data_IF_896158145317
#
_entry.id   IF_896158145317
#
_cell.length_a   1.000
_cell.length_b   1.000
_cell.length_c   1.000
_cell.angle_alpha   90.00
_cell.angle_beta   90.00
_cell.angle_gamma   90.00
#
_symmetry.space_group_name_H-M   'P 1'
#
loop_
_entity.id
_entity.type
_entity.pdbx_description
1 polymer ?
#
# COMPACT_ATOMS: atom_id res chain seq x y z
N UNK A 1 -30.35 24.83 -14.60
CA UNK A 1 -29.92 23.45 -15.03
C UNK A 1 -31.95 22.56 -15.56
N UNK A 2 -31.57 21.83 -17.00
CA UNK A 2 -32.73 21.42 -17.22
C UNK A 2 -33.15 20.13 -16.69
N UNK A 3 -34.43 20.08 -16.67
CA UNK A 3 -35.43 19.00 -15.87
C UNK A 3 -34.36 17.52 -15.91
N UNK A 4 -34.72 17.56 -17.26
CA UNK A 4 -34.04 15.95 -17.48
C UNK A 4 -32.63 15.94 -17.03
N UNK A 5 -31.57 17.09 -17.20
CA UNK A 5 -30.88 16.69 -16.03
C UNK A 5 -30.86 15.92 -14.96
N UNK A 6 -31.51 17.18 -14.05
CA UNK A 6 -31.93 16.77 -12.71
C UNK A 6 -32.38 15.59 -12.68
N UNK A 7 -33.32 15.03 -13.48
CA UNK A 7 -33.80 13.61 -13.50
C UNK A 7 -32.71 12.45 -13.31
N UNK A 8 -31.95 12.52 -14.15
CA UNK A 8 -30.81 11.67 -14.36
C UNK A 8 -29.43 11.63 -13.32
N UNK A 9 -29.36 13.20 -13.02
CA UNK A 9 -28.55 12.62 -11.03
C UNK A 9 -29.52 13.08 -10.35
N UNK A 10 -31.25 12.84 -10.04
CA UNK A 10 -31.48 12.18 -8.96
C UNK A 10 -31.47 10.79 -9.07
N UNK A 11 -31.70 9.91 -10.53
CA UNK A 11 -31.50 8.40 -10.44
C UNK A 11 -30.45 8.24 -10.16
N UNK A 12 -29.37 8.60 -11.25
CA UNK A 12 -27.94 8.13 -10.60
C UNK A 12 -27.91 8.21 -9.06
N UNK A 13 -27.94 9.30 -8.11
CA UNK A 13 -27.57 9.19 -6.60
C UNK A 13 -28.98 8.04 -5.85
N UNK A 14 -29.81 7.53 -6.52
CA UNK A 14 -31.13 6.47 -5.76
C UNK A 14 -30.14 5.51 -5.79
N UNK A 15 -29.80 5.29 -7.00
CA UNK A 15 -28.85 3.95 -7.63
C UNK A 15 -27.52 3.95 -6.64
N UNK A 16 -26.68 4.63 -6.27
CA UNK A 16 -25.86 4.96 -5.26
C UNK A 16 -25.99 4.72 -3.89
N UNK A 17 -27.71 5.10 -3.23
CA UNK A 17 -27.51 4.37 -2.12
C UNK A 17 -28.37 3.40 -2.04
N UNK A 18 -28.97 2.72 -3.73
CA UNK A 18 -28.78 1.29 -3.44
C UNK A 18 -28.32 0.53 -3.46
N UNK A 19 -26.91 0.45 -3.72
CA UNK A 19 -25.89 -0.18 -3.87
C UNK A 19 -25.00 0.00 -3.01
N UNK A 20 -25.30 0.83 -1.51
CA UNK A 20 -24.68 1.69 -0.71
C UNK A 20 -25.60 0.67 0.18
N UNK A 21 -26.75 0.62 0.37
CA UNK A 21 -27.84 -0.38 0.98
C UNK A 21 -27.32 -1.93 1.20
N UNK A 22 -27.22 -2.46 -0.02
CA UNK A 22 -26.94 -3.70 -0.58
C UNK A 22 -25.68 -4.45 0.48
N UNK A 23 -24.99 -3.26 0.21
CA UNK A 23 -23.24 -3.25 1.21
C UNK A 23 -23.42 -3.24 2.57
N UNK A 24 -24.41 -2.03 2.90
CA UNK A 24 -24.38 -1.71 4.76
C UNK A 24 -25.00 -3.56 5.40
N UNK A 25 -25.76 -3.93 4.34
CA UNK A 25 -26.46 -5.10 5.10
C UNK A 25 -25.84 -6.39 4.99
N UNK A 26 -24.49 -6.74 4.70
CA UNK A 26 -23.45 -7.36 4.63
C UNK A 26 -23.10 -7.93 6.26
N UNK A 27 -23.83 -9.58 6.34
CA UNK A 27 -23.19 -9.65 8.03
C UNK A 27 -22.13 -9.44 8.26
N UNK A 28 -20.97 -9.52 7.70
CA UNK A 28 -19.27 -9.24 8.09
C UNK A 28 -19.23 -7.48 8.66
N UNK A 29 -20.13 -6.66 8.22
CA UNK A 29 -19.99 -5.12 8.43
C UNK A 29 -21.27 -4.44 9.00
N UNK A 30 -22.49 -5.42 8.90
CA UNK A 30 -23.85 -4.73 9.34
C UNK A 30 -23.60 -4.04 10.69
N UNK A 31 -23.31 -4.61 11.69
CA UNK A 31 -23.51 -4.11 13.16
C UNK A 31 -22.22 -3.09 13.49
N UNK A 32 -21.38 -3.21 12.72
CA UNK A 32 -19.92 -1.36 12.94
C UNK A 32 -20.92 -0.49 12.57
N UNK A 33 -22.16 0.02 11.58
CA UNK A 33 -22.41 0.80 11.42
C UNK A 33 -23.57 1.46 12.37
N UNK A 34 -23.53 3.05 12.92
CA UNK A 34 -24.18 3.26 13.39
C UNK A 34 -25.62 2.87 12.94
N UNK A 35 -26.81 2.61 14.39
CA UNK A 35 -28.08 2.38 13.72
C UNK A 35 -28.57 3.14 12.95
N UNK A 36 -28.87 4.40 12.89
CA UNK A 36 -29.68 5.53 11.80
C UNK A 36 -28.75 5.50 10.81
N UNK A 37 -28.01 4.74 10.65
CA UNK A 37 -27.58 5.00 9.13
C UNK A 37 -28.32 4.58 8.36
N UNK A 38 -28.63 2.78 8.56
CA UNK A 38 -29.22 2.14 7.26
C UNK A 38 -31.06 2.64 6.78
N UNK A 39 -31.89 3.75 7.95
CA UNK A 39 -32.75 3.90 8.38
C UNK A 39 -32.70 5.61 7.07
N UNK A 40 -31.27 5.89 7.35
CA UNK A 40 -30.95 6.79 6.39
C UNK A 40 -30.99 7.09 4.87
N UNK A 41 -30.07 6.05 4.76
CA UNK A 41 -29.88 5.27 3.20
C UNK A 41 -30.46 4.48 2.94
N UNK A 42 -31.49 3.87 3.28
CA UNK A 42 -33.24 3.45 2.63
C UNK A 42 -33.83 4.53 2.31
N UNK A 43 -34.34 5.45 3.41
CA UNK A 43 -34.98 6.60 2.80
C UNK A 43 -34.91 7.48 1.64
N UNK A 44 -33.14 7.53 2.02
CA UNK A 44 -32.81 8.54 1.04
C UNK A 44 -32.68 7.60 -0.60
N UNK A 45 -32.58 6.23 -0.56
CA UNK A 45 -32.44 6.14 -1.47
C UNK A 45 -33.94 6.34 -2.35
N UNK A 46 -35.09 5.97 -1.81
CA UNK A 46 -36.34 5.90 -2.36
C UNK A 46 -36.82 7.44 -2.38
N UNK A 47 -36.43 7.91 -1.41
CA UNK A 47 -36.19 9.71 -1.86
C UNK A 47 -36.15 10.78 -3.09
N UNK A 48 -34.65 10.33 -3.29
CA UNK A 48 -34.21 10.38 -4.80
C UNK A 48 -34.69 9.52 -5.64
N UNK A 49 -35.31 8.48 -5.62
CA UNK A 49 -35.88 7.61 -6.43
C UNK A 49 -37.05 8.85 -7.08
N UNK A 50 -37.93 9.14 -6.00
CA UNK A 50 -38.87 9.97 -6.28
C UNK A 50 -38.89 11.30 -7.19
N UNK A 51 -37.93 11.89 -6.37
CA UNK A 51 -36.98 13.19 -6.80
C UNK A 51 -37.22 12.91 -8.16
N UNK A 52 -36.38 11.88 -9.55
CA UNK A 52 -36.14 11.53 -10.51
C UNK A 52 -37.23 11.34 -11.34
N UNK A 53 -38.39 10.55 -10.75
CA UNK A 53 -39.72 10.48 -11.37
C UNK A 53 -40.67 12.08 -11.81
N UNK A 54 -39.98 12.86 -10.07
CA UNK A 54 -40.93 13.94 -10.18
C UNK A 54 -40.39 15.01 -11.32
N UNK A 55 -39.12 15.01 -11.39
CA UNK A 55 -38.44 15.56 -12.61
C UNK A 55 -38.35 15.11 -13.78
N UNK A 56 -38.85 13.93 -14.03
CA UNK A 56 -39.08 13.28 -15.67
C UNK A 56 -40.63 13.68 -15.73
N UNK A 57 -41.44 13.54 -14.80
CA UNK A 57 -42.45 14.44 -14.79
C UNK A 57 -42.82 15.48 -15.57
N UNK A 58 -42.31 16.44 -15.13
CA UNK A 58 -41.90 17.71 -15.54
C UNK A 58 -41.64 17.78 -17.07
N UNK A 59 -40.84 16.74 -17.41
CA UNK A 59 -40.10 16.81 -19.13
C UNK A 59 -41.43 16.33 -19.62
N UNK A 60 -42.52 15.08 -19.19
CA UNK A 60 -43.50 14.47 -19.92
C UNK A 60 -44.97 15.75 -19.82
N UNK A 61 -44.72 16.63 -18.71
CA UNK A 61 -45.65 18.12 -19.33
C UNK A 61 -45.22 18.81 -20.16
N UNK A 62 -44.01 19.11 -20.58
CA UNK A 62 -43.32 20.05 -21.20
C UNK A 62 -43.13 19.33 -22.68
N UNK A 63 -43.34 18.04 -22.89
CA UNK A 63 -43.82 17.38 -24.23
C UNK A 63 -45.14 17.00 -24.41
N UNK A 64 -45.88 17.13 -23.64
CA UNK A 64 -47.96 17.28 -23.12
C UNK A 64 -48.58 15.73 -23.36
N UNK A 65 -47.36 15.34 -22.92
CA UNK A 65 -47.71 13.35 -22.41
C UNK A 65 -48.14 13.80 -21.04
N UNK A 66 -49.61 14.23 -21.03
CA UNK A 66 -50.12 14.35 -19.41
C UNK A 66 -50.48 12.83 -18.99
N UNK A 67 -50.97 12.02 -19.60
CA UNK A 67 -50.86 10.65 -19.12
C UNK A 67 -49.48 9.67 -18.55
N UNK A 68 -48.42 10.24 -18.78
CA UNK A 68 -47.09 9.94 -18.47
C UNK A 68 -46.71 10.82 -17.01
N UNK A 69 -46.90 12.22 -16.90
CA UNK A 69 -46.92 13.09 -16.10
C UNK A 69 -47.52 12.19 -15.16
N UNK A 70 -48.70 11.89 -14.86
CA UNK A 70 -49.30 11.68 -13.70
C UNK A 70 -48.83 10.29 -13.17
N UNK A 71 -49.17 9.52 -14.24
CA UNK A 71 -48.24 8.10 -13.80
C UNK A 71 -46.71 8.00 -12.87
N UNK A 72 -45.80 8.75 -13.65
CA UNK A 72 -44.99 9.40 -12.65
C UNK A 72 -44.86 10.01 -11.46
N UNK A 73 -45.74 11.05 -11.14
CA UNK A 73 -46.23 11.85 -10.30
C UNK A 73 -46.94 10.70 -8.92
N UNK A 74 -47.61 9.68 -9.93
CA UNK A 74 -47.87 8.99 -8.51
C UNK A 74 -47.00 7.85 -8.26
N UNK A 75 -46.12 7.22 -9.18
CA UNK A 75 -45.04 6.74 -8.70
C UNK A 75 -44.00 7.74 -7.63
N UNK A 76 -43.76 9.14 -7.80
CA UNK A 76 -43.19 9.49 -7.13
C UNK A 76 -43.66 9.79 -5.52
N UNK A 77 -45.22 9.75 -5.45
CA UNK A 77 -45.89 9.94 -4.01
C UNK A 77 -45.83 8.60 -3.51
N UNK A 78 -45.84 7.10 -4.17
CA UNK A 78 -45.70 6.00 -3.42
C UNK A 78 -44.22 5.66 -2.90
N UNK A 79 -43.09 5.87 -3.89
CA UNK A 79 -41.77 6.60 -3.32
C UNK A 79 -41.27 7.15 -2.25
N UNK A 80 -42.14 8.46 -2.42
CA UNK A 80 -42.11 9.28 -1.02
C UNK A 80 -42.96 8.92 0.42
N UNK A 81 -44.18 7.81 0.12
CA UNK A 81 -45.10 7.29 1.35
C UNK A 81 -43.63 5.91 1.96
N UNK A 82 -43.36 5.58 0.78
CA UNK A 82 -42.04 4.41 1.19
C UNK A 82 -41.13 5.31 1.93
N UNK A 83 -40.24 6.30 1.44
CA UNK A 83 -39.37 6.76 2.16
C UNK A 83 -39.59 7.17 3.32
N UNK A 84 -41.32 7.99 3.75
CA UNK A 84 -41.36 8.55 5.21
C UNK A 84 -41.66 7.45 6.03
N UNK A 85 -41.83 6.44 5.38
CA UNK A 85 -42.13 4.94 6.18
C UNK A 85 -40.95 4.46 6.91
N UNK A 86 -39.58 4.59 5.91
CA UNK A 86 -38.13 4.05 6.04
C UNK A 86 -37.55 4.77 7.17
N UNK A 87 -37.94 6.35 6.99
CA UNK A 87 -36.85 6.94 7.30
C UNK A 87 -37.27 7.53 8.88
N UNK A 88 -38.87 7.26 9.07
CA UNK A 88 -39.43 8.27 10.68
C UNK A 88 -38.82 9.55 10.64
N UNK A 89 -38.48 9.25 11.81
CA UNK A 89 -37.66 10.15 12.75
C UNK A 89 -36.63 11.46 11.51
N UNK A 90 -35.69 10.52 10.55
CA UNK A 90 -35.29 11.17 9.81
C UNK A 90 -35.19 11.51 8.72
N UNK A 91 -36.85 11.47 7.85
CA UNK A 91 -37.15 12.30 7.15
C UNK A 91 -37.33 13.51 6.71
N UNK A 92 -36.66 14.05 5.86
CA UNK A 92 -35.81 15.29 4.93
C UNK A 92 -36.99 15.67 3.87
N UNK A 93 -38.19 14.94 3.25
CA UNK A 93 -38.38 15.17 1.81
C UNK A 93 -39.94 15.70 2.44
N UNK A 94 -40.11 16.24 3.30
CA UNK A 94 -41.42 16.73 3.71
C UNK A 94 -42.07 18.16 2.62
N UNK A 95 -41.22 18.56 2.03
CA UNK A 95 -41.75 19.98 0.84
C UNK A 95 -42.11 19.62 -0.02
N UNK A 96 -41.02 18.66 -0.83
CA UNK A 96 -41.00 18.14 -2.08
C UNK A 96 -42.09 17.10 -2.00
N UNK A 97 -42.71 16.22 -0.64
CA UNK A 97 -43.88 15.53 -0.56
C UNK A 97 -44.83 16.47 -1.08
N UNK A 98 -45.32 17.74 -0.30
CA UNK A 98 -46.04 18.74 -0.42
C UNK A 98 -46.24 19.24 -1.77
N UNK A 99 -44.85 19.23 -2.16
CA UNK A 99 -44.72 19.75 -3.98
C UNK A 99 -45.21 19.05 -5.12
N UNK A 100 -44.94 17.37 -4.68
CA UNK A 100 -45.57 16.50 -5.82
C UNK A 100 -46.87 15.96 -5.40
N UNK A 101 -47.30 16.30 -4.40
CA UNK A 101 -49.01 16.21 -4.26
C UNK A 101 -49.64 17.18 -5.02
N UNK A 102 -49.45 18.33 -4.86
CA UNK A 102 -50.10 19.72 -5.34
C UNK A 102 -49.70 19.32 -7.16
N UNK A 103 -49.05 18.91 -7.74
CA UNK A 103 -48.59 19.01 -8.65
C UNK A 103 -49.24 17.37 -9.40
N UNK A 104 -49.82 16.41 -8.32
CA UNK A 104 -50.28 15.61 -8.94
C UNK A 104 -52.14 16.02 -8.91
N UNK A 105 -52.44 16.58 -8.23
CA UNK A 105 -53.80 17.13 -8.21
C UNK A 105 -53.97 18.31 -8.91
N UNK A 106 -53.06 19.02 -9.49
CA UNK A 106 -53.28 19.91 -10.87
C UNK A 106 -53.16 19.03 -11.83
N UNK A 107 -52.51 17.90 -12.11
CA UNK A 107 -52.09 17.32 -13.56
C UNK A 107 -53.57 16.44 -13.41
N UNK A 108 -53.85 15.91 -12.42
CA UNK A 108 -54.79 15.16 -12.94
C UNK A 108 -56.20 15.79 -12.76
N UNK A 109 -56.55 17.09 -12.45
CA UNK A 109 -57.66 17.92 -12.58
C UNK A 109 -57.31 18.43 -14.03
N UNK A 110 -56.53 18.90 -14.41
CA UNK A 110 -56.28 19.26 -16.17
C UNK A 110 -56.52 18.21 -17.50
N UNK A 111 -56.00 17.03 -17.03
CA UNK A 111 -56.06 15.88 -17.88
C UNK A 111 -57.65 15.57 -17.44
N UNK A 112 -58.45 15.42 -16.21
CA UNK A 112 -60.13 15.08 -16.32
C UNK A 112 -60.92 16.06 -16.73
N UNK A 113 -60.51 16.98 -16.79
CA UNK A 113 -61.32 18.07 -17.61
C UNK A 113 -61.23 18.51 -19.42
N UNK A 114 -59.98 18.51 -19.30
CA UNK A 114 -59.12 19.44 -20.70
C UNK A 114 -58.93 17.97 -22.00
N UNK A 115 -57.33 17.10 -21.06
CA UNK A 115 -56.94 16.57 -21.96
C UNK A 115 -57.45 14.96 -21.98
N UNK A 116 -57.73 14.53 -21.35
CA UNK A 116 -58.11 12.84 -21.21
C UNK A 116 -57.20 11.81 -21.87
N UNK A 117 -56.29 12.32 -21.59
CA UNK A 117 -54.99 11.44 -22.15
C UNK A 117 -55.11 10.14 -21.09
N UNK A 118 -54.46 8.96 -21.28
CA UNK A 118 -54.80 7.75 -21.32
C UNK A 118 -53.16 7.65 -20.04
N UNK A 119 -53.58 7.11 -18.87
CA UNK A 119 -52.72 7.38 -17.59
C UNK A 119 -51.88 6.08 -18.46
N UNK A 120 -50.21 5.81 -18.70
CA UNK A 120 -49.86 4.33 -18.83
C UNK A 120 -49.51 3.67 -17.66
N UNK A 121 -49.35 2.20 -17.73
CA UNK A 121 -48.75 1.21 -16.60
C UNK A 121 -47.32 1.88 -16.04
N UNK A 122 -46.66 2.18 -14.82
CA UNK A 122 -45.56 2.29 -14.69
C UNK A 122 -44.36 1.36 -15.66
N UNK A 123 -44.57 0.17 -16.15
CA UNK A 123 -44.17 -0.89 -16.70
C UNK A 123 -44.07 -0.85 -18.50
N UNK A 124 -44.80 0.72 -18.81
CA UNK A 124 -44.67 0.66 -19.76
C UNK A 124 -43.91 2.10 -19.81
N UNK A 125 -43.55 2.40 -18.68
CA UNK A 125 -42.83 3.75 -19.09
C UNK A 125 -41.56 3.36 -19.29
N UNK A 126 -40.36 4.57 -20.38
CA UNK A 126 -39.33 4.89 -20.70
C UNK A 126 -38.60 4.99 -18.67
N UNK A 127 -37.11 4.06 -18.68
CA UNK A 127 -36.55 4.50 -18.05
C UNK A 127 -35.75 5.25 -17.92
N UNK A 128 -35.47 6.36 -16.65
CA UNK A 128 -34.97 7.39 -16.78
C UNK A 128 -33.37 7.22 -16.73
N UNK A 129 -32.53 8.08 -17.54
CA UNK A 129 -31.26 7.62 -17.68
C UNK A 129 -30.55 7.73 -16.38
N UNK A 130 -29.46 7.82 -16.53
CA UNK A 130 -27.95 8.07 -15.86
C UNK A 130 -27.29 9.33 -15.58
N UNK A 131 -26.85 9.62 -15.03
CA UNK A 131 -25.68 11.15 -14.93
C UNK A 131 -24.53 10.78 -14.29
N UNK A 132 -23.56 10.42 -13.98
CA UNK A 132 -22.34 10.31 -13.00
C UNK A 132 -21.44 11.72 -13.22
N UNK A 133 -21.47 11.77 -12.24
CA UNK A 133 -21.06 13.37 -12.00
C UNK A 133 -19.98 13.63 -10.84
N UNK A 134 -19.42 12.33 -10.20
CA UNK A 134 -18.93 12.01 -9.10
C UNK A 134 -18.19 10.34 -9.21
N UNK A 135 -16.70 10.62 -8.83
CA UNK A 135 -16.12 9.46 -8.83
C UNK A 135 -14.96 10.03 -7.34
N UNK A 136 -14.95 8.20 -7.04
CA UNK A 136 -14.03 8.24 -5.91
C UNK A 136 -12.47 8.99 -5.72
N UNK A 137 -12.09 9.88 -5.54
CA UNK A 137 -10.79 10.30 -5.41
C UNK A 137 -9.88 9.20 -5.39
N UNK A 138 -8.59 9.16 -5.94
CA UNK A 138 -7.30 8.42 -5.96
C UNK A 138 -6.99 9.33 -4.67
N UNK A 139 -6.55 8.05 -3.60
CA UNK A 139 -5.65 8.32 -2.27
C UNK A 139 -3.90 8.60 -2.73
N UNK A 140 -3.96 10.29 -3.00
CA UNK A 140 -2.53 10.68 -2.87
C UNK A 140 -1.58 9.74 -2.16
N UNK A 141 -0.69 9.56 -2.24
CA UNK A 141 0.70 9.56 -1.38
C UNK A 141 1.59 10.70 -1.32
N UNK A 142 1.72 11.64 -0.92
CA UNK A 142 1.26 12.22 0.81
C UNK A 142 -0.16 13.01 0.25
N UNK A 143 -1.08 12.91 1.30
CA UNK A 143 -2.10 13.52 1.19
C UNK A 143 -2.26 14.92 1.37
N UNK A 144 -1.26 15.90 2.17
CA UNK A 144 -0.96 17.03 2.49
C UNK A 144 -0.48 17.83 1.97
N UNK A 145 -0.62 18.57 1.47
CA UNK A 145 -0.18 19.90 0.12
C UNK A 145 1.52 20.20 0.55
N UNK A 146 2.08 20.00 1.10
CA UNK A 146 3.23 20.05 1.86
C UNK A 146 4.26 19.47 2.55
N UNK A 147 3.49 18.04 2.34
CA UNK A 147 3.96 16.35 3.40
C UNK A 147 6.35 16.92 3.07
N UNK A 148 6.53 17.18 3.98
CA UNK A 148 7.89 16.57 4.48
C UNK A 148 8.36 15.51 5.12
N UNK A 149 9.31 14.52 4.76
CA UNK A 149 9.50 13.02 5.05
C UNK A 149 10.30 13.52 6.41
N UNK A 150 10.25 13.04 7.24
CA UNK A 150 11.08 13.52 8.83
C UNK A 150 12.41 12.35 8.73
N UNK A 151 12.09 10.97 8.19
CA UNK A 151 13.00 10.12 7.92
C UNK A 151 13.92 10.21 6.34
N UNK A 152 13.63 11.32 5.35
CA UNK A 152 14.42 11.32 4.23
C UNK A 152 15.55 10.67 4.06
N UNK A 153 16.56 11.09 5.13
CA UNK A 153 17.82 10.55 5.16
C UNK A 153 18.12 9.16 6.01
N UNK A 154 16.99 8.10 6.22
CA UNK A 154 17.50 6.92 6.64
C UNK A 154 17.27 6.18 5.39
N UNK A 155 18.37 5.34 5.14
CA UNK A 155 18.29 4.52 4.80
C UNK A 155 17.39 3.13 4.22
N UNK A 156 16.84 3.08 3.85
CA UNK A 156 15.68 1.97 3.25
C UNK A 156 16.41 0.47 3.73
N UNK A 157 15.81 -0.27 4.98
CA UNK A 157 16.28 -1.30 5.44
C UNK A 157 16.60 -2.69 4.59
N UNK A 158 15.94 -2.68 3.14
CA UNK A 158 16.55 -3.46 2.18
C UNK A 158 17.55 -3.15 1.62
N UNK A 159 18.32 -1.98 1.30
CA UNK A 159 19.55 -1.51 1.19
C UNK A 159 20.57 -1.71 1.94
N UNK A 160 20.15 -1.68 3.24
CA UNK A 160 21.24 -1.90 4.34
C UNK A 160 21.44 -3.36 4.03
N UNK A 161 20.47 -3.87 3.90
CA UNK A 161 20.16 -5.74 4.17
C UNK A 161 21.19 -6.19 2.08
N UNK A 162 20.94 -5.15 1.58
CA UNK A 162 21.76 -5.52 0.13
C UNK A 162 23.48 -5.31 0.57
N UNK A 163 23.87 -4.14 1.36
CA UNK A 163 25.13 -3.54 1.67
C UNK A 163 25.83 -4.47 2.41
N UNK A 164 24.78 -5.53 3.29
CA UNK A 164 25.77 -6.03 4.22
C UNK A 164 25.89 -7.27 3.69
N UNK A 165 24.83 -7.65 2.84
CA UNK A 165 25.29 -9.09 2.08
C UNK A 165 26.50 -9.28 1.14
N UNK A 166 26.42 -7.89 0.71
CA UNK A 166 27.74 -7.51 -0.06
C UNK A 166 29.23 -7.46 0.67
N UNK A 167 29.24 -6.94 1.60
CA UNK A 167 30.33 -6.75 1.76
C UNK A 167 31.24 -8.16 2.68
N UNK A 168 29.70 -9.10 3.40
CA UNK A 168 30.07 -10.14 3.61
C UNK A 168 30.35 -10.91 1.80
N UNK A 169 30.09 -10.87 1.26
CA UNK A 169 30.33 -11.83 0.26
C UNK A 169 31.72 -11.29 -0.72
N UNK A 170 31.99 -9.85 -0.61
CA UNK A 170 33.43 -9.22 -0.50
C UNK A 170 34.44 -9.79 0.48
N UNK A 171 34.30 -9.91 1.46
CA UNK A 171 34.96 -10.48 2.67
C UNK A 171 35.76 -12.15 2.34
N UNK A 172 34.29 -12.52 2.11
CA UNK A 172 34.44 -14.37 1.62
C UNK A 172 35.35 -14.53 0.02
N UNK A 173 34.95 -13.72 -0.57
CA UNK A 173 36.32 -13.70 -1.97
C UNK A 173 37.41 -13.20 -1.57
N UNK A 174 37.49 -11.80 -1.27
CA UNK A 174 39.04 -12.01 -0.52
C UNK A 174 40.00 -12.60 -0.25
N UNK A 175 39.03 -13.34 1.64
CA UNK A 175 39.67 -14.20 2.24
C UNK A 175 39.55 -16.10 1.57
N UNK A 176 39.04 -16.00 0.90
CA UNK A 176 39.41 -16.92 -0.48
C UNK A 176 40.58 -17.34 -1.28
N UNK A 177 40.16 -16.06 -1.96
CA UNK A 177 41.49 -15.37 -2.75
C UNK A 177 42.75 -15.86 -1.99
N UNK A 178 43.21 -14.88 -0.74
CA UNK A 178 43.96 -14.53 0.22
C UNK A 178 44.47 -16.54 0.46
N UNK A 179 43.45 -16.42 0.87
CA UNK A 179 44.12 -18.71 1.03
C UNK A 179 44.48 -19.15 0.06
N UNK A 180 44.09 -18.89 -0.74
CA UNK A 180 44.40 -19.92 -2.05
C UNK A 180 46.14 -19.61 -2.51
N UNK A 181 46.63 -17.99 -2.83
CA UNK A 181 47.49 -17.99 -2.73
C UNK A 181 48.30 -18.33 -1.96
N UNK A 182 47.90 -18.23 -0.10
CA UNK A 182 49.03 -18.71 0.69
C UNK A 182 49.47 -20.00 0.60
N UNK A 183 47.98 -21.02 0.15
CA UNK A 183 48.66 -22.30 0.16
C UNK A 183 49.46 -22.86 -1.43
N UNK A 184 48.53 -21.82 -1.83
CA UNK A 184 49.52 -22.32 -3.30
C UNK A 184 51.31 -22.02 -3.44
N UNK A 185 51.32 -20.67 -2.38
CA UNK A 185 52.93 -19.86 -2.03
C UNK A 185 53.75 -21.58 -0.90
N UNK A 186 52.95 -21.89 0.19
CA UNK A 186 53.61 -22.76 0.71
C UNK A 186 53.83 -24.07 0.30
N UNK A 187 52.83 -24.69 -0.35
CA UNK A 187 52.73 -25.84 -1.26
C UNK A 187 54.45 -25.94 -2.44
N UNK A 188 54.63 -25.03 -3.04
CA UNK A 188 55.69 -24.54 -3.81
C UNK A 188 57.13 -24.22 -3.34
N UNK A 189 57.22 -23.24 -1.89
CA UNK A 189 58.05 -23.56 -1.12
C UNK A 189 58.50 -25.19 -0.39
N UNK A 190 57.44 -25.93 -0.03
CA UNK A 190 57.79 -27.40 0.72
C UNK A 190 58.13 -28.09 -0.75
N UNK A 191 57.48 -28.02 -2.34
CA UNK A 191 58.49 -28.83 -3.25
C UNK A 191 59.27 -28.56 -3.57
N UNK A 192 59.77 -27.13 -3.22
CA UNK A 192 61.47 -26.46 -3.87
C UNK A 192 62.23 -27.07 -2.41
N UNK A 193 61.63 -26.95 -1.12
CA UNK A 193 62.68 -27.45 -0.01
C UNK A 193 62.93 -29.25 -0.26
N UNK A 194 61.80 -29.82 -0.86
CA UNK A 194 61.88 -31.03 -0.97
C UNK A 194 62.78 -31.97 -2.05
N UNK A 195 63.03 -31.00 -3.19
CA UNK A 195 63.91 -30.87 -4.15
C UNK A 195 65.56 -30.22 -3.79
N UNK A 196 65.20 -30.19 -2.43
CA UNK A 196 66.85 -28.95 -2.36
C UNK A 196 66.49 -28.18 -3.37
N UNK A 197 65.87 -27.38 -4.07
CA UNK A 197 66.03 -26.40 -5.30
C UNK A 197 65.65 -24.73 -4.06
N UNK A 198 66.36 -23.87 -3.78
CA UNK A 198 67.68 -23.47 -5.89
C UNK A 198 68.94 -24.14 -4.91
N UNK A 199 69.20 -24.07 -3.70
CA UNK A 199 70.40 -24.75 -3.26
C UNK A 199 71.12 -25.69 -4.32
N UNK A 200 70.47 -26.90 -4.64
CA UNK A 200 71.02 -28.01 -5.49
C UNK A 200 71.83 -27.70 -6.60
N UNK A 201 71.08 -26.24 -7.34
CA UNK A 201 71.81 -25.86 -8.64
C UNK A 201 72.64 -24.76 -8.28
N UNK A 202 73.16 -24.19 -6.94
CA UNK A 202 73.82 -23.22 -6.66
C UNK A 202 75.48 -23.96 -6.01
N UNK A 203 74.99 -25.14 -5.41
CA UNK A 203 76.10 -25.73 -4.93
C UNK A 203 76.98 -26.61 -5.81
N UNK A 204 77.39 -25.81 -6.46
CA UNK A 204 79.03 -26.60 -7.64
C UNK A 204 79.63 -27.32 -7.48
N UNK A 205 80.42 -27.13 -5.87
CA UNK A 205 81.49 -27.13 -5.24
C UNK A 205 82.08 -28.19 -3.81
N UNK A 206 80.36 -28.44 -3.37
CA UNK A 206 80.28 -28.71 -1.80
C UNK A 206 81.10 -27.74 -0.55
N UNK A 207 82.18 -27.15 -0.98
CA UNK A 207 82.87 -26.14 0.09
C UNK A 207 82.05 -25.50 1.19
N UNK A 208 81.13 -24.50 -0.23
CA UNK A 208 80.43 -23.36 0.74
C UNK A 208 78.90 -23.40 1.18
N UNK A 209 78.59 -22.69 1.47
CA UNK A 209 76.90 -22.59 2.28
C UNK A 209 76.03 -22.10 0.43
N UNK A 210 75.24 -22.49 0.24
CA UNK A 210 74.47 -21.79 -0.81
C UNK A 210 74.11 -20.14 -0.75
N UNK A 211 74.05 -19.81 -1.87
CA UNK A 211 73.57 -18.09 -1.70
C UNK A 211 72.13 -17.90 -1.49
N UNK A 212 71.09 -18.75 -1.59
CA UNK A 212 69.59 -18.72 -1.52
C UNK A 212 69.80 -18.78 0.13
N UNK A 213 70.70 -19.65 0.79
CA UNK A 213 70.50 -20.11 2.35
C UNK A 213 71.01 -18.67 2.92
N UNK A 214 72.37 -18.39 2.76
CA UNK A 214 73.16 -17.13 3.41
C UNK A 214 71.63 -15.83 3.00
N UNK A 215 71.15 -15.64 2.34
CA UNK A 215 69.94 -14.47 2.03
C UNK A 215 69.26 -14.77 2.81
N UNK A 216 68.11 -15.56 2.85
CA UNK A 216 67.15 -16.10 3.88
C UNK A 216 67.91 -15.98 5.49
N UNK A 217 68.73 -16.36 5.58
CA UNK A 217 69.47 -16.29 6.97
C UNK A 217 69.95 -14.47 7.51
N UNK A 218 70.12 -14.14 6.11
CA UNK A 218 70.40 -12.38 6.60
C UNK A 218 69.09 -12.11 7.12
N UNK A 219 67.75 -12.43 5.60
CA UNK A 219 66.47 -11.81 6.44
C UNK A 219 65.69 -12.19 7.41
N UNK A 220 66.28 -13.18 8.03
CA UNK A 220 65.71 -13.65 9.78
C UNK A 220 66.90 -12.89 10.59
N UNK A 221 67.76 -12.64 10.16
CA UNK A 221 68.47 -11.88 11.38
C UNK A 221 67.64 -10.52 11.02
N UNK A 222 67.58 -9.82 9.83
CA UNK A 222 66.85 -8.47 9.79
C UNK A 222 65.74 -7.98 10.31
N UNK A 223 65.02 -9.42 10.42
CA UNK A 223 63.14 -9.15 10.68
C UNK A 223 63.64 -9.53 12.58
N UNK A 224 64.50 -9.16 13.47
CA UNK A 224 65.26 -9.73 14.59
C UNK A 224 65.09 -11.51 15.30
N UNK A 225 65.34 -11.90 14.25
CA UNK A 225 65.71 -13.29 14.49
C UNK A 225 64.91 -14.10 15.52
N UNK A 226 65.94 -14.91 16.47
CA UNK A 226 64.87 -15.76 17.40
C UNK A 226 64.57 -14.94 18.56
N UNK A 227 65.23 -13.98 18.71
CA UNK A 227 64.37 -12.67 20.22
C UNK A 227 63.19 -11.98 20.15
N UNK A 228 63.19 -11.08 18.43
CA UNK A 228 61.40 -11.25 18.26
C UNK A 228 60.66 -12.70 18.65
N UNK A 229 61.03 -13.90 18.04
CA UNK A 229 59.68 -15.43 18.29
C UNK A 229 59.39 -15.24 19.76
N UNK A 230 60.75 -15.10 20.98
CA UNK A 230 60.97 -14.84 21.75
C UNK A 230 59.83 -13.97 22.61
N UNK A 231 60.21 -12.75 22.42
CA UNK A 231 58.96 -11.75 22.99
C UNK A 231 57.92 -12.24 22.02
N UNK A 232 57.52 -12.84 21.31
CA UNK A 232 55.77 -12.48 20.68
C UNK A 232 55.52 -13.97 21.52
N UNK A 233 56.24 -15.32 21.81
CA UNK A 233 55.82 -16.07 22.86
C UNK A 233 55.90 -15.43 24.16
N UNK A 234 56.55 -14.68 24.73
CA UNK A 234 56.42 -14.25 26.07
C UNK A 234 55.07 -12.91 26.35
N UNK A 235 54.40 -12.29 25.15
CA UNK A 235 53.95 -11.47 24.73
C UNK A 235 52.57 -12.04 25.02
N UNK A 236 52.49 -13.04 24.57
CA UNK A 236 51.21 -13.51 24.22
C UNK A 236 50.15 -14.06 25.33
N UNK A 237 50.41 -14.63 26.31
CA UNK A 237 49.87 -15.10 27.95
C UNK A 237 49.34 -13.57 28.41
N UNK A 238 50.25 -12.43 28.23
CA UNK A 238 49.90 -11.55 28.74
C UNK A 238 48.79 -10.52 28.26
N UNK A 239 48.78 -10.78 26.82
CA UNK A 239 47.65 -10.12 26.29
C UNK A 239 46.64 -11.03 26.25
N UNK A 240 46.14 -12.23 26.86
CA UNK A 240 45.22 -12.89 26.92
C UNK A 240 45.08 -12.64 27.90
N UNK A 241 45.44 -12.62 29.22
CA UNK A 241 45.28 -12.12 30.88
C UNK A 241 44.06 -10.51 30.57
N UNK A 242 44.91 -10.33 29.85
CA UNK A 242 44.27 -8.51 29.33
C UNK A 242 43.09 -8.89 28.78
N UNK A 243 42.98 -9.05 28.12
CA UNK A 243 41.95 -9.58 27.24
C UNK A 243 40.73 -10.11 28.70
N UNK A 244 41.24 -11.13 29.15
CA UNK A 244 40.24 -11.68 30.11
C UNK A 244 39.88 -10.61 31.62
N UNK A 245 40.63 -10.14 31.98
CA UNK A 245 40.28 -9.13 32.55
C UNK A 245 39.37 -7.96 32.31
N UNK A 246 39.98 -7.30 31.29
CA UNK A 246 38.64 -6.69 30.26
C UNK A 246 37.07 -7.16 30.70
N UNK A 247 37.03 -8.42 29.51
CA UNK A 247 35.81 -9.42 29.84
C UNK A 247 35.38 -9.39 31.68
N UNK A 248 35.91 -9.40 32.31
CA UNK A 248 35.57 -9.96 34.15
C UNK A 248 35.39 -8.48 34.06
N UNK A 249 35.95 -7.27 34.64
CA UNK A 249 35.85 -6.39 34.67
C UNK A 249 33.97 -5.68 34.07
N UNK A 250 33.74 -5.88 32.88
CA UNK A 250 32.72 -5.64 31.76
C UNK A 250 31.23 -6.53 32.54
N UNK A 251 31.15 -8.09 32.96
CA UNK A 251 30.80 -8.56 33.61
C UNK A 251 30.34 -8.26 34.91
N UNK A 252 31.09 -7.71 35.77
CA UNK A 252 31.31 -7.58 37.05
C UNK A 252 30.55 -6.07 37.58
N UNK A 253 30.70 -5.39 36.62
CA UNK A 253 30.13 -4.04 36.16
C UNK A 253 28.49 -3.81 36.07
N UNK A 254 27.87 -5.10 35.99
CA UNK A 254 26.51 -5.04 35.33
C UNK A 254 25.60 -6.04 36.07
N UNK A 255 25.83 -5.89 37.15
CA UNK A 255 25.28 -6.20 38.67
C UNK A 255 25.70 -4.97 39.94
#
# INVERSE_FOLDING_TARGET
>A
MKEAMIAKLAYQTSELYSDAMKLMQLGSIRDLWPKDWLPTVVMKQAGFHAMAEFYQSIVAQQTKSYGEEIARLQHAQELLAASQNRGGATFNFKAEQAKIQRALDTATKDNNFIYHDKIPDLKTLQPIGKAVVAKAAPVAQPMSTKFTDLFEKIVPLPVHEALTAFENRKSQIVSMEVGRLRNATEMMNSVLASLNLPAALEDLSGERVPQSVLEKAQQIQELGGLTKLDKLMSDLPELLTRNREILDEVLNRSY
#
